data_IF_140102516291
#
_entry.id   IF_140102516291
#
_cell.length_a   1.000
_cell.length_b   1.000
_cell.length_c   1.000
_cell.angle_alpha   90.00
_cell.angle_beta   90.00
_cell.angle_gamma   90.00
#
_symmetry.space_group_name_H-M   'P 1'
#
loop_
_entity.id
_entity.type
_entity.pdbx_description
1 polymer ?
#
# COMPACT_ATOMS: atom_id res chain seq x y z
N UNK A 1 13.98 -10.45 -6.35
CA UNK A 1 13.41 -10.65 -7.72
C UNK A 1 11.68 -10.93 -7.07
N UNK A 2 10.56 -11.34 -7.64
CA UNK A 2 9.33 -12.05 -7.24
C UNK A 2 9.43 -13.56 -7.47
N UNK A 3 10.15 -13.84 -8.14
CA UNK A 3 11.05 -15.29 -7.67
C UNK A 3 11.73 -15.60 -6.61
N UNK A 4 12.92 -14.70 -6.00
CA UNK A 4 13.84 -15.16 -4.85
C UNK A 4 12.73 -15.14 -4.06
N UNK A 5 11.46 -14.19 -3.58
CA UNK A 5 10.26 -13.95 -2.87
C UNK A 5 9.56 -14.97 -2.77
N UNK A 6 9.19 -15.54 -4.00
CA UNK A 6 8.44 -16.90 -3.50
C UNK A 6 9.20 -17.80 -3.61
N UNK A 7 10.40 -17.88 -3.48
CA UNK A 7 10.92 -19.38 -3.29
C UNK A 7 11.43 -19.28 -1.85
N UNK A 8 12.04 -18.26 -1.12
CA UNK A 8 12.22 -18.00 0.23
C UNK A 8 10.58 -18.41 0.74
N UNK A 9 9.87 -17.77 0.35
CA UNK A 9 8.27 -18.20 1.22
C UNK A 9 7.77 -19.10 1.00
N UNK A 10 7.84 -20.25 -0.04
CA UNK A 10 7.65 -21.56 0.08
C UNK A 10 8.84 -22.26 0.97
N UNK A 11 9.79 -21.68 0.94
CA UNK A 11 10.99 -22.48 1.94
C UNK A 11 10.76 -22.65 3.12
N UNK A 12 10.38 -21.61 4.11
CA UNK A 12 9.90 -21.04 5.47
C UNK A 12 8.51 -21.47 5.82
N UNK A 13 7.65 -21.33 4.77
CA UNK A 13 6.03 -21.93 4.91
C UNK A 13 6.24 -23.61 5.29
N UNK A 14 7.15 -24.48 3.99
CA UNK A 14 7.65 -25.87 4.53
C UNK A 14 8.24 -25.83 6.19
N UNK A 15 9.03 -25.27 6.67
CA UNK A 15 9.78 -25.38 7.61
C UNK A 15 9.02 -25.02 8.94
N UNK A 16 7.96 -24.03 8.92
CA UNK A 16 7.45 -23.46 10.16
C UNK A 16 5.93 -24.07 9.81
N UNK A 17 5.66 -24.98 9.03
CA UNK A 17 4.24 -25.55 8.75
C UNK A 17 3.25 -24.45 7.83
N UNK A 18 3.80 -23.22 7.82
CA UNK A 18 3.00 -21.95 7.30
C UNK A 18 3.58 -20.76 6.94
N UNK A 19 2.84 -19.28 6.93
CA UNK A 19 3.12 -17.87 7.02
C UNK A 19 1.71 -17.43 7.35
N UNK A 20 1.79 -16.38 8.44
CA UNK A 20 1.19 -15.77 8.79
C UNK A 20 0.57 -14.41 7.95
N UNK A 21 2.09 -13.70 7.58
CA UNK A 21 2.35 -12.40 6.39
C UNK A 21 3.44 -12.11 5.74
N UNK A 22 3.30 -11.52 4.65
CA UNK A 22 4.24 -11.28 3.82
C UNK A 22 4.29 -10.02 3.77
N UNK A 23 5.19 -9.02 4.04
CA UNK A 23 5.66 -7.69 3.77
C UNK A 23 6.50 -7.55 2.75
N UNK A 24 6.12 -6.56 1.98
CA UNK A 24 7.71 -6.14 0.77
C UNK A 24 7.26 -4.45 0.80
N UNK A 25 8.67 -3.66 1.63
CA UNK A 25 8.72 -2.29 1.22
C UNK A 25 10.06 -2.45 0.23
N UNK A 26 10.45 -1.99 -0.98
CA UNK A 26 8.60 -1.63 -1.45
C UNK A 26 8.91 -1.85 -2.91
N UNK A 27 7.37 -2.02 -3.19
CA UNK A 27 7.61 -2.83 -5.12
C UNK A 27 8.60 -2.31 -5.45
N UNK A 28 8.23 -1.06 -6.15
CA UNK A 28 9.43 -0.28 -6.73
C UNK A 28 11.13 -0.98 -6.80
N UNK A 29 11.42 -1.39 -5.46
CA UNK A 29 12.96 -1.91 -5.39
C UNK A 29 13.09 -3.13 -6.13
N UNK A 30 12.13 -4.11 -6.50
CA UNK A 30 11.96 -5.41 -7.16
C UNK A 30 12.39 -4.85 -8.57
N UNK A 31 13.63 -5.82 -9.11
CA UNK A 31 13.39 -5.88 -10.80
C UNK A 31 13.26 -7.61 -11.30
N UNK A 32 12.64 -7.24 -12.58
CA UNK A 32 12.69 -8.20 -13.08
C UNK A 32 13.67 -8.16 -14.74
N UNK A 33 14.12 -8.56 -14.91
CA UNK A 33 15.99 -8.56 -15.63
C UNK A 33 14.80 -8.38 -16.87
N UNK A 34 14.35 -9.80 -17.25
CA UNK A 34 13.74 -9.24 -18.79
C UNK A 34 12.46 -8.10 -19.11
N UNK A 35 12.88 -7.64 -17.93
CA UNK A 35 11.52 -5.85 -18.00
C UNK A 35 11.96 -4.60 -17.94
N UNK A 36 13.70 -4.71 -18.24
CA UNK A 36 13.85 -3.85 -17.30
C UNK A 36 13.82 -2.32 -17.90
N UNK A 37 13.99 -2.57 -19.57
CA UNK A 37 13.63 -1.10 -20.23
C UNK A 37 12.03 -0.65 -19.85
N UNK A 38 10.95 -1.27 -19.37
CA UNK A 38 9.73 -1.05 -19.65
C UNK A 38 9.18 -1.43 -17.81
N UNK A 39 9.32 -0.32 -17.42
CA UNK A 39 8.69 -0.04 -16.03
C UNK A 39 7.53 -0.48 -15.80
N UNK A 40 6.45 -0.24 -16.45
CA UNK A 40 5.16 -0.70 -16.56
C UNK A 40 4.64 -2.11 -16.37
N UNK A 41 5.32 -2.57 -17.35
CA UNK A 41 5.62 -3.75 -17.61
C UNK A 41 6.37 -5.01 -16.17
N UNK A 42 7.32 -4.22 -16.22
CA UNK A 42 7.76 -4.80 -14.91
C UNK A 42 6.97 -4.65 -13.23
N UNK A 43 6.10 -3.90 -13.19
CA UNK A 43 5.57 -3.73 -12.17
C UNK A 43 4.38 -4.32 -12.02
N UNK A 44 3.94 -4.85 -13.42
CA UNK A 44 2.19 -5.36 -13.65
C UNK A 44 3.02 -6.64 -13.52
N UNK A 45 4.21 -7.52 -13.78
CA UNK A 45 4.56 -8.80 -13.73
C UNK A 45 4.91 -8.62 -12.07
N UNK A 46 5.74 -7.61 -11.34
CA UNK A 46 5.69 -8.31 -9.89
C UNK A 46 4.45 -7.88 -9.54
N UNK A 47 3.63 -7.50 -9.45
CA UNK A 47 2.30 -7.18 -8.75
C UNK A 47 1.01 -8.70 -9.09
N UNK A 48 1.36 -9.26 -10.31
CA UNK A 48 0.82 -10.42 -10.89
C UNK A 48 1.02 -11.64 -9.56
N UNK A 49 2.71 -11.65 -9.90
CA UNK A 49 3.38 -12.45 -9.03
C UNK A 49 3.43 -13.17 -7.73
N UNK A 50 3.48 -11.84 -6.97
CA UNK A 50 2.88 -11.38 -5.58
C UNK A 50 1.37 -11.94 -5.31
N UNK A 51 0.66 -11.68 -6.31
CA UNK A 51 -1.13 -11.73 -5.90
C UNK A 51 -1.02 -13.05 -6.32
N UNK A 52 -0.45 -14.03 -6.96
CA UNK A 52 -0.20 -15.49 -7.23
C UNK A 52 0.47 -16.04 -5.93
N UNK A 53 1.36 -15.66 -5.32
CA UNK A 53 2.13 -16.03 -4.26
C UNK A 53 1.04 -15.97 -2.98
N UNK A 54 0.18 -14.83 -2.98
CA UNK A 54 -0.59 -14.54 -1.85
C UNK A 54 -2.09 -15.96 -2.07
N UNK A 55 -2.41 -16.04 -3.16
CA UNK A 55 -2.87 -17.50 -3.46
C UNK A 55 -2.72 -18.70 -3.25
N UNK A 56 -1.76 -19.08 -3.44
CA UNK A 56 -0.77 -20.47 -3.67
C UNK A 56 -0.30 -20.43 -2.24
N UNK A 57 0.16 -19.69 -1.30
CA UNK A 57 0.19 -19.95 0.01
C UNK A 57 -0.65 -19.76 0.54
N UNK A 58 -1.92 -19.61 0.25
CA UNK A 58 -3.11 -18.68 1.22
C UNK A 58 -2.63 -18.02 2.07
N UNK A 59 -1.98 -16.98 1.69
CA UNK A 59 -0.99 -15.72 2.91
C UNK A 59 -1.06 -14.60 2.41
N UNK A 60 -2.15 -13.47 3.45
CA UNK A 60 -1.80 -12.02 3.48
C UNK A 60 -0.63 -11.39 2.54
N UNK A 61 -0.49 -11.09 1.53
CA UNK A 61 0.63 -10.18 1.17
C UNK A 61 -0.06 -8.65 1.25
N UNK A 62 0.85 -7.69 2.04
CA UNK A 62 1.07 -6.65 1.96
C UNK A 62 2.49 -5.84 1.49
N UNK A 63 2.06 -5.02 0.32
CA UNK A 63 3.43 -4.47 -0.13
C UNK A 63 3.39 -3.11 -0.27
N UNK A 64 4.17 -2.10 0.06
CA UNK A 64 4.61 -0.23 -0.33
C UNK A 64 4.30 -0.18 -1.62
N UNK A 65 3.73 0.69 -1.51
CA UNK A 65 3.85 1.18 -3.06
C UNK A 65 4.11 2.99 -3.08
N UNK A 66 4.93 3.06 -3.84
CA UNK A 66 5.30 4.72 -3.99
C UNK A 66 4.50 5.16 -4.66
N UNK A 67 3.69 6.40 -4.86
CA UNK A 67 3.28 7.43 -5.68
C UNK A 67 3.59 8.29 -6.75
N UNK A 68 2.62 8.17 -7.57
CA UNK A 68 3.70 9.59 -8.53
C UNK A 68 4.21 11.08 -7.52
N UNK A 69 4.82 11.73 -8.04
CA UNK A 69 4.86 13.11 -7.78
C UNK A 69 4.20 14.08 -8.18
N UNK A 70 3.44 13.38 -9.09
CA UNK A 70 2.00 14.26 -10.07
C UNK A 70 1.23 14.70 -8.81
N UNK A 71 1.25 14.08 -7.58
CA UNK A 71 0.06 14.29 -6.85
C UNK A 71 0.22 15.70 -5.96
N UNK A 72 1.96 16.53 -6.19
CA UNK A 72 2.77 17.24 -5.58
C UNK A 72 2.21 18.51 -6.39
N UNK A 73 1.44 18.69 -7.68
CA UNK A 73 1.25 19.61 -8.22
C UNK A 73 -0.50 19.29 -7.88
N UNK A 74 -1.46 18.83 -7.28
CA UNK A 74 -2.75 19.36 -7.09
C UNK A 74 -3.13 20.18 -5.89
N UNK A 75 -3.93 20.45 -5.77
CA UNK A 75 -4.55 21.51 -4.64
C UNK A 75 -5.26 20.58 -4.00
N UNK A 76 -5.81 19.49 -3.87
CA UNK A 76 -5.78 18.44 -2.57
C UNK A 76 -4.51 17.22 -3.06
N UNK A 77 -4.17 17.38 -1.92
CA UNK A 77 -2.88 16.24 -1.57
C UNK A 77 -3.50 15.46 -1.53
N UNK A 78 -4.41 14.63 -1.27
CA UNK A 78 -5.10 13.16 -0.70
C UNK A 78 -4.64 12.11 -2.16
N UNK A 79 -4.36 11.03 -1.87
CA UNK A 79 -4.15 9.91 -2.36
C UNK A 79 -5.32 9.67 -3.10
N UNK A 80 -5.30 9.58 -4.93
CA UNK A 80 -6.46 8.45 -5.55
C UNK A 80 -5.37 7.57 -5.89
N UNK A 81 -6.48 6.71 -6.84
CA UNK A 81 -6.10 5.21 -7.33
C UNK A 81 -4.81 6.04 -8.29
N UNK A 82 -5.54 6.86 -9.57
CA UNK A 82 -4.88 7.10 -10.52
C UNK A 82 -3.17 7.89 -10.58
N UNK A 83 -3.28 8.37 -9.05
CA UNK A 83 -1.82 8.38 -8.48
C UNK A 83 -0.69 6.82 -8.57
N UNK A 84 -1.40 5.81 -8.96
CA UNK A 84 -0.30 4.64 -8.91
C UNK A 84 -0.68 4.56 -10.51
N UNK A 85 -0.20 5.94 -11.63
CA UNK A 85 -0.30 5.51 -13.44
C UNK A 85 0.31 4.54 -13.72
N UNK A 86 1.53 4.50 -13.14
CA UNK A 86 2.55 3.67 -13.78
C UNK A 86 2.21 1.85 -13.66
N UNK A 87 0.91 2.25 -13.02
CA UNK A 87 0.17 0.55 -12.48
C UNK A 87 -0.88 0.29 -12.27
N UNK A 88 -1.58 0.58 -13.49
CA UNK A 88 -3.14 0.17 -13.84
C UNK A 88 -3.32 -1.30 -13.22
N UNK A 89 -2.17 -2.24 -13.67
CA UNK A 89 -1.99 -3.68 -12.90
C UNK A 89 -2.12 -3.62 -11.45
N UNK A 90 -1.57 -2.88 -10.52
CA UNK A 90 -1.42 -2.99 -8.82
C UNK A 90 -2.97 -2.34 -8.79
N UNK A 91 -3.63 -1.72 -9.10
CA UNK A 91 -5.25 -1.21 -9.23
C UNK A 91 -5.97 -2.50 -9.45
N UNK A 92 -6.13 -3.53 -10.88
CA UNK A 92 -6.54 -4.92 -10.93
C UNK A 92 -6.21 -6.19 -10.19
N UNK A 93 -4.84 -6.42 -9.65
CA UNK A 93 -4.48 -7.27 -8.92
C UNK A 93 -4.60 -7.05 -7.62
N UNK A 94 -4.26 -5.75 -6.94
CA UNK A 94 -5.02 -5.94 -5.59
C UNK A 94 -6.44 -5.79 -4.95
N UNK A 95 -6.91 -6.78 -3.67
CA UNK A 95 -7.61 -6.76 -3.06
C UNK A 95 -8.10 -5.65 -2.56
N UNK A 96 -7.00 -4.53 -1.96
CA UNK A 96 -7.45 -3.84 -0.83
C UNK A 96 -6.30 -3.05 -1.11
N UNK A 97 -6.69 -1.58 -1.24
CA UNK A 97 -5.85 -0.46 -1.42
C UNK A 97 -5.52 0.71 -0.58
N UNK A 98 -4.97 0.89 0.20
CA UNK A 98 -4.89 1.86 1.40
C UNK A 98 -4.01 2.98 0.79
N UNK A 99 -4.28 4.10 0.92
CA UNK A 99 -3.31 5.53 1.46
C UNK A 99 -3.39 6.12 2.65
N UNK A 100 -2.31 6.70 2.76
CA UNK A 100 -1.55 7.44 4.13
C UNK A 100 -1.43 8.74 3.97
N UNK A 101 -2.29 9.44 4.54
CA UNK A 101 -2.28 10.96 4.15
C UNK A 101 -2.30 11.70 5.30
N UNK A 102 -1.57 12.84 5.67
CA UNK A 102 -1.01 13.25 6.76
C UNK A 102 -1.28 15.04 6.10
N UNK A 103 -2.32 15.79 6.81
CA UNK A 103 -2.69 16.58 6.65
C UNK A 103 -1.65 17.84 6.65
N UNK A 104 -1.26 18.26 8.17
CA UNK A 104 -0.31 18.23 8.96
C UNK A 104 1.14 18.65 7.70
N UNK A 105 1.23 17.80 6.70
CA UNK A 105 2.47 17.31 6.31
C UNK A 105 2.66 18.99 5.24
N UNK A 106 1.46 19.01 4.79
CA UNK A 106 1.24 20.30 3.46
C UNK A 106 1.33 21.09 3.96
N UNK A 107 0.84 21.01 5.20
CA UNK A 107 -0.36 22.90 5.71
C UNK A 107 0.29 22.58 7.23
N UNK A 108 0.95 24.00 7.33
CA UNK A 108 1.79 23.85 8.69
C UNK A 108 1.02 24.63 9.93
N UNK A 109 -0.55 25.07 9.02
CA UNK A 109 -1.70 25.48 10.59
C UNK A 109 -2.46 24.32 10.01
N UNK A 110 -2.35 23.62 9.95
CA UNK A 110 -3.90 21.97 10.19
C UNK A 110 -4.35 22.41 11.41
N UNK A 111 -6.27 22.25 11.19
CA UNK A 111 -6.60 21.68 12.11
C UNK A 111 -6.59 20.00 12.85
N UNK A 112 -5.69 19.94 11.98
CA UNK A 112 -6.06 18.00 11.71
C UNK A 112 -4.40 17.78 12.45
N UNK A 113 -3.59 18.44 12.92
CA UNK A 113 -2.17 18.19 13.44
C UNK A 113 -2.49 16.84 14.85
N UNK A 114 -1.27 15.83 13.86
CA UNK A 114 -1.36 14.53 14.99
C UNK A 114 -2.49 13.47 14.46
N UNK A 115 -3.05 13.61 13.39
CA UNK A 115 -4.45 13.17 12.91
C UNK A 115 -3.47 12.15 11.55
N UNK A 116 -3.72 11.36 10.88
CA UNK A 116 -3.68 10.18 9.84
C UNK A 116 -4.99 10.09 9.27
N UNK A 117 -4.79 10.14 8.11
CA UNK A 117 -6.11 9.36 7.04
C UNK A 117 -5.35 8.02 6.47
N UNK A 118 -6.17 7.05 7.07
CA UNK A 118 -5.67 5.74 6.10
C UNK A 118 -7.41 5.57 5.13
N UNK A 119 -7.28 6.41 3.18
CA UNK A 119 -7.93 6.05 2.64
C UNK A 119 -8.04 4.95 2.00
N UNK A 120 -9.37 4.09 2.14
CA UNK A 120 -9.03 2.88 1.24
C UNK A 120 -9.85 3.20 -0.22
N UNK A 121 -8.96 3.32 -0.65
CA UNK A 121 -9.46 3.51 -2.38
C UNK A 121 -9.82 2.49 -3.14
N UNK A 122 -9.47 1.55 -2.65
CA UNK A 122 -9.99 -0.19 -3.10
C UNK A 122 -10.54 -1.40 -2.31
N UNK A 123 -11.73 -1.86 -2.78
CA UNK A 123 -12.08 -2.64 -1.38
C UNK A 123 -12.38 -3.68 -2.77
N UNK A 124 -12.34 -4.91 -2.34
CA UNK A 124 -12.65 -5.79 -3.56
C UNK A 124 -14.15 -6.12 -3.04
N UNK A 125 -13.89 -6.77 -1.86
CA UNK A 125 -15.37 -7.18 -0.97
C UNK A 125 -16.20 -6.44 0.01
N UNK A 126 -15.89 -4.93 0.00
CA UNK A 126 -16.53 -4.26 1.06
C UNK A 126 -16.39 -3.24 0.85
N UNK A 127 -16.92 -2.32 1.79
CA UNK A 127 -17.00 -0.66 1.48
C UNK A 127 -15.28 0.14 1.08
N UNK A 128 -15.40 1.22 0.75
CA UNK A 128 -14.26 2.70 0.69
C UNK A 128 -14.46 3.40 1.33
N UNK A 129 -13.55 4.14 2.07
CA UNK A 129 -14.17 4.93 3.07
C UNK A 129 -12.85 5.46 3.66
N UNK A 130 -12.63 6.96 4.36
CA UNK A 130 -11.18 6.97 5.08
C UNK A 130 -11.44 6.46 6.78
N UNK A 131 -10.47 6.14 6.81
CA UNK A 131 -10.72 5.80 8.91
C UNK A 131 -9.46 6.76 9.30
N UNK A 132 -9.86 7.45 10.31
CA UNK A 132 -8.79 8.72 10.97
C UNK A 132 -7.84 7.84 12.15
N UNK A 133 -6.65 7.91 11.80
CA UNK A 133 -5.99 7.66 13.44
C UNK A 133 -5.05 8.89 14.01
N UNK A 134 -4.86 8.54 15.41
CA UNK A 134 -3.75 9.15 15.85
C UNK A 134 -2.44 9.04 15.34
N UNK A 135 -1.55 9.80 15.12
CA UNK A 135 -0.34 10.15 14.26
C UNK A 135 0.48 10.46 15.72
N UNK A 136 1.56 9.97 16.02
CA UNK A 136 2.69 10.18 16.97
C UNK A 136 3.74 10.88 16.28
N UNK A 137 3.93 11.78 15.79
CA UNK A 137 5.42 12.32 14.96
C UNK A 137 6.86 11.89 15.47
N UNK A 138 6.94 12.25 17.01
CA UNK A 138 8.17 11.78 17.64
C UNK A 138 8.53 10.54 17.62
N UNK A 139 7.54 9.70 17.39
CA UNK A 139 7.83 7.86 17.31
C UNK A 139 7.46 7.40 16.02
N UNK A 140 6.97 8.05 14.97
CA UNK A 140 6.62 7.59 13.82
C UNK A 140 5.51 6.31 13.85
N UNK A 141 4.65 6.76 14.82
CA UNK A 141 3.67 5.82 15.73
C UNK A 141 2.33 6.05 14.79
N UNK A 142 1.63 4.65 15.01
CA UNK A 142 -0.21 5.13 14.25
C UNK A 142 -0.55 4.61 15.63
N UNK A 143 -1.84 5.22 16.14
CA UNK A 143 -2.07 4.98 17.08
C UNK A 143 -4.08 4.42 17.21
N UNK A 144 -4.93 3.98 17.20
CA UNK A 144 -6.21 4.03 17.04
C UNK A 144 -6.60 5.44 17.46
N UNK A 145 -7.59 5.98 16.69
CA UNK A 145 -7.51 7.24 17.14
C UNK A 145 -8.81 7.86 18.58
N UNK A 146 -8.27 9.01 19.01
CA UNK A 146 -8.72 8.92 20.42
C UNK A 146 -9.18 10.06 20.52
N UNK A 147 -9.64 11.22 19.25
CA UNK A 147 -10.43 12.35 19.06
C UNK A 147 -11.88 11.83 19.28
N UNK A 148 -12.92 13.13 19.00
CA UNK A 148 -14.06 13.10 18.99
C UNK A 148 -14.47 11.95 18.01
N UNK A 149 -15.89 11.36 18.27
CA UNK A 149 -16.54 10.31 16.98
C UNK A 149 -17.03 11.59 15.61
N UNK A 150 -16.33 11.47 14.54
CA UNK A 150 -17.06 12.02 13.76
C UNK A 150 -18.26 10.57 13.34
N UNK A 151 -19.53 11.16 13.17
CA UNK A 151 -20.37 10.20 12.74
C UNK A 151 -20.54 10.55 11.12
N UNK A 152 -20.28 9.34 10.74
CA UNK A 152 -19.83 9.18 9.24
C UNK A 152 -21.33 9.11 8.40
N UNK A 153 -21.53 10.64 7.64
CA UNK A 153 -22.71 11.18 7.14
C UNK A 153 -22.52 10.30 6.05
#
# INVERSE_FOLDING_TARGET
TPTEVRSRARRIAREHGGIGLIMIDYLQLMRVPALSDNRTLEIAEISRSLKALAKELNVPVVALSQLNRSLEQRADKRPVNSDLRESGSIEQDADLIMFIYRDEVYHENSDLKGIAEIIIGKQRNGPIGTVRLTFNGQWSRFDNYAGPQYDDE
#
